data_IF_567590545690
#
_entry.id   IF_567590545690
#
_cell.length_a   1.000
_cell.length_b   1.000
_cell.length_c   1.000
_cell.angle_alpha   90.00
_cell.angle_beta   90.00
_cell.angle_gamma   90.00
#
_symmetry.space_group_name_H-M   'P 1'
#
loop_
_entity.id
_entity.type
_entity.pdbx_description
1 polymer ?
#
# COMPACT_ATOMS: atom_id res chain seq x y z
N UNK A 1 -21.00 -20.87 55.66
CA UNK A 1 -20.06 -21.39 54.82
C UNK A 1 -20.97 -21.10 52.98
N UNK A 2 -20.20 -20.00 52.60
CA UNK A 2 -20.67 -19.54 50.89
C UNK A 2 -19.09 -19.48 50.62
N UNK A 3 -19.11 -20.61 49.47
CA UNK A 3 -17.81 -20.08 48.77
C UNK A 3 -18.08 -19.17 47.08
N UNK A 4 -17.41 -18.12 46.99
CA UNK A 4 -17.28 -17.50 46.01
C UNK A 4 -16.29 -17.97 45.19
N UNK A 5 -16.82 -18.58 43.74
CA UNK A 5 -15.90 -19.05 42.58
C UNK A 5 -15.85 -17.81 41.86
N UNK A 6 -14.76 -17.49 41.67
CA UNK A 6 -14.05 -16.09 41.04
C UNK A 6 -13.54 -17.09 39.58
N UNK A 7 -14.50 -17.04 38.81
CA UNK A 7 -14.21 -17.85 37.35
C UNK A 7 -13.14 -16.80 36.93
N UNK A 8 -11.99 -16.65 36.50
CA UNK A 8 -11.36 -15.85 34.93
C UNK A 8 -11.52 -16.33 34.07
N UNK A 9 -12.26 -15.49 33.04
CA UNK A 9 -12.23 -15.89 31.91
C UNK A 9 -10.71 -14.91 30.96
N UNK A 10 -9.60 -15.87 30.83
CA UNK A 10 -8.24 -15.62 29.74
C UNK A 10 -9.15 -15.27 28.54
N UNK A 11 -8.91 -13.86 28.07
CA UNK A 11 -9.16 -13.87 27.14
C UNK A 11 -7.85 -14.20 25.89
N UNK A 12 -8.29 -14.85 25.27
CA UNK A 12 -7.00 -15.47 24.28
C UNK A 12 -6.48 -14.05 23.08
N UNK A 13 -5.45 -13.41 23.05
CA UNK A 13 -5.26 -12.73 22.18
C UNK A 13 -4.62 -13.81 21.50
N UNK A 14 -5.25 -13.85 20.00
CA UNK A 14 -4.64 -14.78 18.98
C UNK A 14 -4.06 -13.69 18.39
N UNK A 15 -2.79 -13.70 18.37
CA UNK A 15 -1.61 -13.42 17.97
C UNK A 15 -1.74 -13.77 16.42
N UNK A 16 -2.06 -13.36 15.47
CA UNK A 16 -1.98 -13.12 14.04
C UNK A 16 -0.63 -12.69 13.94
N UNK A 17 0.46 -14.04 14.27
CA UNK A 17 1.92 -13.86 13.70
C UNK A 17 2.33 -14.25 12.07
N UNK A 18 1.84 -12.97 11.13
CA UNK A 18 2.47 -13.32 10.60
C UNK A 18 3.60 -13.26 10.28
N UNK A 19 4.12 -14.11 9.40
CA UNK A 19 6.02 -14.62 9.19
C UNK A 19 6.14 -13.41 9.03
N UNK A 20 6.98 -13.02 9.45
CA UNK A 20 7.66 -11.00 9.67
C UNK A 20 9.13 -11.89 8.18
N UNK A 21 9.31 -11.25 7.45
CA UNK A 21 10.46 -11.50 7.03
C UNK A 21 11.83 -10.78 6.43
N UNK A 22 12.93 -11.13 6.67
CA UNK A 22 13.77 -10.43 6.56
C UNK A 22 14.61 -9.58 5.50
N UNK A 23 14.43 -8.42 5.29
CA UNK A 23 14.80 -7.41 4.24
C UNK A 23 15.37 -8.07 2.91
N UNK A 24 16.75 -8.47 3.52
CA UNK A 24 17.88 -9.25 2.40
C UNK A 24 17.63 -10.78 1.77
N UNK A 25 16.74 -11.40 2.32
CA UNK A 25 16.17 -12.52 1.61
C UNK A 25 15.10 -12.21 0.51
N UNK A 26 14.58 -11.48 0.90
CA UNK A 26 13.13 -11.21 -0.32
C UNK A 26 13.53 -10.25 -0.97
N UNK A 27 14.20 -8.97 -0.96
CA UNK A 27 14.29 -7.28 -1.32
C UNK A 27 15.89 -7.37 -2.10
N UNK A 28 16.04 -6.51 -2.63
CA UNK A 28 17.50 -6.11 -3.65
C UNK A 28 16.96 -4.68 -3.17
N UNK A 29 18.22 -3.95 -3.58
CA UNK A 29 18.27 -2.34 -3.84
C UNK A 29 17.71 -2.55 -5.76
N UNK A 30 16.88 -1.86 -5.92
CA UNK A 30 16.28 -1.44 -7.69
C UNK A 30 17.30 -0.02 -8.21
N UNK A 31 18.08 0.74 -7.16
CA UNK A 31 18.59 1.87 -7.82
C UNK A 31 19.22 2.38 -6.27
N UNK A 32 20.26 3.02 -6.42
CA UNK A 32 21.01 4.00 -5.50
C UNK A 32 21.29 3.24 -4.08
N UNK A 33 22.12 1.95 -4.30
CA UNK A 33 21.87 1.21 -2.79
C UNK A 33 23.10 2.26 -1.74
N UNK A 34 23.91 2.72 -2.23
CA UNK A 34 24.39 3.16 -1.16
C UNK A 34 23.30 4.88 -0.31
N UNK A 35 22.27 5.04 -0.65
CA UNK A 35 21.63 5.49 -0.11
C UNK A 35 20.42 4.48 0.61
N UNK A 36 20.49 3.33 0.66
CA UNK A 36 19.75 2.35 1.60
C UNK A 36 20.89 1.68 2.84
N UNK A 37 20.19 2.16 3.96
CA UNK A 37 20.68 1.29 4.64
C UNK A 37 19.82 -0.05 5.68
N UNK A 38 20.55 -1.10 5.88
CA UNK A 38 19.68 -2.21 6.56
C UNK A 38 20.19 -2.23 7.83
N UNK A 39 19.59 -2.01 8.96
CA UNK A 39 20.17 -2.61 10.31
C UNK A 39 19.06 -3.25 11.14
N UNK A 40 19.05 -4.41 11.23
CA UNK A 40 18.47 -5.70 11.95
C UNK A 40 17.29 -5.73 11.22
N UNK A 41 16.13 -5.35 11.27
CA UNK A 41 14.29 -5.38 10.77
C UNK A 41 14.46 -3.93 10.09
N UNK A 42 14.89 -3.14 9.84
CA UNK A 42 15.02 -1.89 9.78
C UNK A 42 15.45 -1.40 8.46
N UNK A 43 14.86 -0.78 7.26
CA UNK A 43 15.71 -0.36 5.79
C UNK A 43 15.17 1.23 6.16
N UNK A 44 16.29 1.98 6.24
CA UNK A 44 16.48 3.23 5.82
C UNK A 44 16.28 3.45 4.31
N UNK A 45 15.67 4.33 3.55
CA UNK A 45 15.78 5.13 2.30
C UNK A 45 16.18 6.67 2.60
N UNK A 46 17.29 6.96 2.13
CA UNK A 46 17.51 8.43 1.97
C UNK A 46 17.61 8.85 0.65
N UNK A 47 17.02 10.12 0.54
CA UNK A 47 17.17 11.42 -0.58
C UNK A 47 17.56 12.53 -0.48
N UNK A 48 18.50 12.86 -1.38
CA UNK A 48 19.41 14.47 -1.32
C UNK A 48 19.90 14.47 -2.87
N UNK A 49 19.79 15.75 -2.60
CA UNK A 49 20.41 16.62 -4.11
C UNK A 49 20.76 15.72 -5.54
N UNK A 50 21.74 14.63 -5.12
CA UNK A 50 22.26 13.98 -5.57
C UNK A 50 21.27 12.74 -6.06
N UNK A 51 20.96 11.58 -5.48
CA UNK A 51 19.46 10.67 -5.74
C UNK A 51 18.84 10.66 -4.71
N UNK A 52 17.59 9.73 -5.06
CA UNK A 52 16.60 9.18 -4.19
C UNK A 52 17.36 7.56 -4.42
N UNK A 53 16.26 6.91 -3.63
CA UNK A 53 16.71 5.29 -3.35
C UNK A 53 15.49 4.59 -3.79
N UNK A 54 15.22 3.16 -3.91
CA UNK A 54 14.04 2.32 -3.85
C UNK A 54 15.22 1.03 -3.72
N UNK A 55 13.73 0.11 -3.52
CA UNK A 55 14.18 -1.25 -3.43
C UNK A 55 12.85 -2.10 -3.98
N UNK A 56 13.77 -3.05 -4.49
CA UNK A 56 11.97 -4.21 -4.83
C UNK A 56 12.25 -5.82 -4.82
N UNK A 57 11.58 -6.47 -4.77
CA UNK A 57 11.52 -8.02 -4.00
C UNK A 57 11.61 -8.67 -5.34
N UNK A 58 12.75 -9.54 -4.80
CA UNK A 58 13.70 -10.83 -5.57
C UNK A 58 12.14 -11.94 -6.16
N UNK A 59 10.92 -11.44 -5.66
CA UNK A 59 10.26 -12.52 -6.16
C UNK A 59 8.67 -12.31 -6.39
N UNK A 60 7.95 -12.23 -7.48
CA UNK A 60 6.58 -11.88 -8.04
C UNK A 60 5.46 -12.56 -7.25
N UNK A 61 4.81 -11.62 -7.30
CA UNK A 61 3.65 -12.76 -6.41
C UNK A 61 2.16 -12.47 -6.77
N UNK A 62 1.04 -13.29 -6.80
CA UNK A 62 -0.16 -13.27 -7.12
C UNK A 62 -0.98 -13.32 -6.26
N UNK A 63 -1.89 -12.43 -5.74
CA UNK A 63 -2.38 -12.25 -5.08
C UNK A 63 -2.29 -12.72 -3.56
N UNK A 64 -2.73 -12.55 -2.43
CA UNK A 64 -2.90 -12.52 -1.17
C UNK A 64 -2.63 -11.07 -0.36
N UNK A 65 -1.58 -10.95 0.96
CA UNK A 65 -1.58 -9.52 1.53
C UNK A 65 -0.02 -9.40 1.42
N UNK A 66 0.35 -8.11 1.43
CA UNK A 66 1.59 -7.43 1.23
C UNK A 66 1.66 -6.40 2.42
N UNK A 67 2.12 -6.04 3.27
CA UNK A 67 2.35 -5.21 4.18
C UNK A 67 3.96 -4.78 4.54
N UNK A 68 4.31 -3.77 5.06
CA UNK A 68 5.34 -3.34 5.88
C UNK A 68 4.37 -2.00 6.90
N UNK A 69 5.54 -1.75 7.95
CA UNK A 69 5.39 -0.62 8.86
C UNK A 69 6.32 0.74 8.39
N UNK A 70 6.11 1.63 8.13
CA UNK A 70 6.45 2.50 7.52
C UNK A 70 6.21 3.80 8.77
N UNK A 71 7.44 4.63 8.78
CA UNK A 71 7.95 5.73 8.98
C UNK A 71 8.27 6.92 8.35
N UNK A 72 7.29 7.92 8.20
CA UNK A 72 7.76 9.15 7.06
C UNK A 72 9.05 9.95 7.31
N UNK A 73 9.08 10.80 6.47
CA UNK A 73 10.49 11.89 7.07
C UNK A 73 9.51 13.09 7.62
N UNK A 74 9.97 13.17 8.83
CA UNK A 74 10.28 13.91 9.50
C UNK A 74 10.48 15.65 9.51
N UNK A 75 9.74 16.66 9.52
CA UNK A 75 10.09 17.90 9.63
C UNK A 75 9.41 18.91 8.28
N UNK A 76 9.85 18.81 7.29
CA UNK A 76 9.52 19.90 6.29
C UNK A 76 10.63 18.58 4.71
N UNK A 77 8.89 18.44 3.98
CA UNK A 77 9.22 17.05 3.29
C UNK A 77 8.75 17.77 2.22
N UNK A 78 8.30 18.52 1.98
CA UNK A 78 8.10 19.12 0.78
C UNK A 78 8.10 18.68 -0.80
N UNK A 79 7.94 18.44 -1.67
CA UNK A 79 8.45 18.17 -2.84
C UNK A 79 8.53 16.78 -3.11
N UNK A 80 8.36 16.03 -1.85
CA UNK A 80 8.96 14.33 -1.78
C UNK A 80 7.86 13.33 -2.17
N UNK A 81 8.21 12.19 -2.04
CA UNK A 81 7.15 11.11 -2.59
C UNK A 81 7.40 10.00 -1.48
N UNK A 82 7.29 9.34 -0.75
CA UNK A 82 7.83 8.09 -0.33
C UNK A 82 6.75 6.91 -0.73
N UNK A 83 6.83 5.90 -1.58
CA UNK A 83 6.19 4.98 -2.29
C UNK A 83 6.03 3.78 -1.29
N UNK A 84 5.26 3.16 -1.67
CA UNK A 84 4.98 1.19 -1.11
C UNK A 84 4.02 0.37 -2.24
N UNK A 85 4.48 0.38 -3.24
CA UNK A 85 3.65 -0.20 -4.18
C UNK A 85 3.48 -1.57 -4.91
N UNK A 86 2.78 -2.06 -5.51
CA UNK A 86 3.50 -3.58 -6.01
C UNK A 86 2.80 -3.06 -7.50
N UNK A 87 3.76 -3.63 -8.16
CA UNK A 87 3.76 -3.51 -10.13
C UNK A 87 3.81 -4.75 -10.58
N UNK A 88 3.46 -5.19 -11.67
CA UNK A 88 3.92 -5.79 -12.43
C UNK A 88 4.94 -5.60 -14.13
N UNK A 89 5.53 -5.86 -14.73
CA UNK A 89 6.34 -5.51 -15.61
C UNK A 89 5.71 -4.69 -17.19
N UNK A 90 6.62 -4.11 -17.61
CA UNK A 90 6.33 -3.93 -18.90
C UNK A 90 4.93 -2.48 -19.03
N UNK A 91 4.64 -2.10 -20.34
CA UNK A 91 3.74 -1.16 -20.91
C UNK A 91 2.49 -1.40 -20.50
N UNK A 92 1.65 -2.27 -20.34
CA UNK A 92 0.57 -2.92 -19.88
C UNK A 92 0.29 -3.48 -18.27
N UNK A 93 1.62 -3.02 -17.47
CA UNK A 93 1.30 -3.44 -16.29
C UNK A 93 -0.08 -3.25 -15.61
N UNK A 94 -0.16 -4.25 -14.40
CA UNK A 94 -0.45 -4.13 -12.86
C UNK A 94 -0.33 -2.98 -12.05
N UNK A 95 -0.51 -2.09 -11.27
CA UNK A 95 -0.24 -1.63 -9.98
C UNK A 95 -0.99 -0.97 -8.90
N UNK A 96 -0.49 -1.12 -7.60
CA UNK A 96 -1.12 -0.77 -6.64
C UNK A 96 -0.38 0.20 -5.63
N UNK A 97 -0.64 1.18 -5.46
CA UNK A 97 0.19 2.37 -4.82
C UNK A 97 -0.65 2.63 -3.51
N UNK A 98 0.29 3.00 -2.59
CA UNK A 98 0.54 3.93 -1.63
C UNK A 98 1.87 5.11 -1.87
N UNK A 99 1.29 6.27 -2.03
CA UNK A 99 2.57 7.37 -2.19
C UNK A 99 1.78 8.26 -0.94
N UNK A 100 2.87 8.31 -0.19
CA UNK A 100 3.20 9.86 1.00
C UNK A 100 3.41 10.91 0.47
N UNK A 101 2.48 11.89 0.10
CA UNK A 101 3.12 13.27 -0.05
C UNK A 101 3.54 14.15 0.69
N UNK A 102 4.98 14.26 0.62
CA UNK A 102 5.41 14.89 1.57
C UNK A 102 4.75 16.82 2.08
N UNK A 103 4.90 17.01 2.76
CA UNK A 103 4.65 18.36 3.48
C UNK A 103 5.64 19.27 4.02
N UNK A 104 5.33 20.90 4.10
CA UNK A 104 5.99 21.90 4.83
C UNK A 104 5.69 21.39 6.24
N UNK A 105 7.37 21.86 7.23
CA UNK A 105 6.94 21.16 8.57
C UNK A 105 5.25 22.09 9.29
N UNK A 106 4.80 21.09 10.16
CA UNK A 106 3.45 21.46 10.55
C UNK A 106 2.14 20.92 9.61
N UNK A 107 2.26 20.92 8.44
CA UNK A 107 1.07 20.66 7.94
C UNK A 107 1.48 19.48 7.62
N UNK A 108 -0.50 18.70 7.44
CA UNK A 108 -0.55 17.01 7.36
C UNK A 108 -0.14 16.58 5.83
N UNK A 109 0.86 14.98 6.10
CA UNK A 109 0.90 14.87 4.54
C UNK A 109 -0.48 14.17 4.38
N UNK A 110 -0.43 13.77 2.81
CA UNK A 110 -1.41 13.12 2.70
C UNK A 110 -1.40 11.71 2.11
N UNK A 111 -1.51 10.56 2.23
CA UNK A 111 -1.50 9.21 1.32
C UNK A 111 -2.35 9.30 0.49
N UNK A 112 -1.82 8.83 -1.16
CA UNK A 112 -2.23 8.56 -2.33
C UNK A 112 -2.28 7.29 -2.48
N UNK A 113 -3.51 6.62 -2.88
CA UNK A 113 -3.73 5.58 -3.50
C UNK A 113 -3.69 5.32 -4.61
N UNK A 114 -3.65 4.44 -5.40
CA UNK A 114 -4.13 4.40 -7.15
C UNK A 114 -4.15 3.17 -7.70
N UNK A 115 -4.59 2.66 -8.62
CA UNK A 115 -4.75 1.22 -9.20
C UNK A 115 -4.74 1.36 -10.67
N UNK A 116 -3.39 1.05 -11.09
CA UNK A 116 -3.24 1.01 -12.48
C UNK A 116 -3.44 -0.74 -12.80
N UNK A 117 -4.49 -0.89 -14.12
CA UNK A 117 -5.20 -2.12 -14.80
C UNK A 117 -4.43 -2.29 -16.13
N UNK A 118 -3.64 -3.26 -16.65
CA UNK A 118 -3.22 -2.67 -18.22
C UNK A 118 -3.22 -1.76 -18.58
N UNK A 119 -1.65 -0.90 -17.91
CA UNK A 119 -0.96 0.32 -18.10
C UNK A 119 -2.22 1.49 -17.78
N UNK A 120 -3.62 0.97 -17.29
CA UNK A 120 -4.11 2.48 -17.43
C UNK A 120 -4.12 2.49 -15.97
N UNK A 121 -4.19 4.02 -15.03
CA UNK A 121 -4.30 4.01 -14.11
C UNK A 121 -4.94 5.42 -13.90
N UNK A 122 -5.13 6.38 -13.35
CA UNK A 122 -5.86 7.63 -13.24
C UNK A 122 -6.69 7.31 -12.38
N UNK A 123 -6.70 6.63 -11.25
CA UNK A 123 -7.85 6.11 -9.89
C UNK A 123 -7.53 6.69 -8.78
N UNK A 124 -6.99 8.08 -8.59
CA UNK A 124 -6.11 8.48 -7.70
C UNK A 124 -7.38 8.91 -6.36
N UNK A 125 -7.33 8.09 -5.14
CA UNK A 125 -7.56 8.69 -3.88
C UNK A 125 -6.87 9.22 -3.12
N UNK A 126 -7.03 10.53 -2.50
CA UNK A 126 -5.86 11.00 -1.57
C UNK A 126 -6.93 11.03 -0.03
N UNK A 127 -6.40 10.59 0.83
CA UNK A 127 -6.96 10.72 2.53
C UNK A 127 -5.89 11.20 3.51
N UNK A 128 -6.31 12.33 4.14
CA UNK A 128 -5.60 12.66 5.65
C UNK A 128 -5.11 11.49 6.47
N UNK A 129 -4.17 11.62 7.46
CA UNK A 129 -4.44 10.22 8.40
C UNK A 129 -4.92 11.04 9.45
N UNK A 130 -5.09 9.93 10.89
CA UNK A 130 -5.77 10.28 11.77
C UNK A 130 -4.57 10.26 13.31
N UNK A 131 -3.10 10.21 12.77
CA UNK A 131 -2.32 9.83 13.29
C UNK A 131 -1.36 11.20 12.39
N UNK A 132 0.09 11.30 13.43
CA UNK A 132 1.01 11.46 12.68
C UNK A 132 1.83 10.47 12.38
N UNK A 133 2.09 10.63 10.75
CA UNK A 133 2.94 9.33 10.39
C UNK A 133 4.53 9.92 10.54
N UNK A 134 5.25 10.79 11.12
CA UNK A 134 6.76 11.18 11.37
C UNK A 134 6.81 10.50 12.53
N UNK A 135 5.93 10.61 13.47
CA UNK A 135 6.61 10.12 14.86
C UNK A 135 6.56 8.72 14.95
N UNK A 136 6.01 7.78 15.02
CA UNK A 136 5.98 6.69 15.23
C UNK A 136 5.83 5.51 13.72
N UNK A 137 6.11 4.34 14.19
CA UNK A 137 5.66 3.33 12.85
C UNK A 137 3.95 3.04 12.94
N UNK A 138 3.60 3.17 11.60
CA UNK A 138 2.13 2.33 11.36
C UNK A 138 2.47 1.26 10.06
N UNK A 139 1.18 0.66 9.68
CA UNK A 139 1.36 -0.72 8.86
C UNK A 139 0.36 -0.03 8.07
N UNK A 140 1.05 -0.43 6.45
CA UNK A 140 0.36 -0.33 5.39
C UNK A 140 0.52 -1.33 4.64
N UNK A 141 -0.48 -1.80 4.28
CA UNK A 141 -0.74 -3.29 3.45
C UNK A 141 -2.15 -2.69 2.28
N UNK A 142 -1.38 -4.12 1.63
CA UNK A 142 -2.24 -4.18 0.19
C UNK A 142 -3.30 -5.55 0.89
N UNK A 143 -4.16 -5.83 0.37
CA UNK A 143 -4.77 -7.06 0.42
C UNK A 143 -5.62 -7.66 -0.80
N UNK A 144 -5.10 -8.22 -1.66
CA UNK A 144 -5.46 -8.65 -2.83
C UNK A 144 -5.71 -9.63 -3.05
N UNK A 145 -7.21 -9.91 -4.24
CA UNK A 145 -8.30 -11.70 -4.24
C UNK A 145 -8.91 -11.61 -5.65
N UNK A 146 -9.12 -12.22 -5.67
CA UNK A 146 -10.33 -12.58 -7.12
C UNK A 146 -11.61 -11.17 -7.22
N UNK A 147 -11.24 -11.03 -5.70
CA UNK A 147 -12.94 -10.27 -5.13
C UNK A 147 -12.78 -8.35 -5.31
N UNK A 148 -11.50 -8.36 -4.60
CA UNK A 148 -11.21 -7.10 -4.33
C UNK A 148 -9.88 -6.78 -4.01
N UNK A 149 -9.30 -5.43 -4.67
CA UNK A 149 -8.09 -5.11 -3.74
C UNK A 149 -8.53 -4.43 -2.52
N UNK A 150 -8.15 -4.30 -1.41
CA UNK A 150 -7.85 -3.60 -0.33
C UNK A 150 -6.82 -2.58 0.31
N UNK A 151 -6.52 -1.58 0.19
CA UNK A 151 -6.01 -0.69 1.15
C UNK A 151 -6.11 -0.37 2.36
N UNK A 152 -5.39 -1.01 3.62
CA UNK A 152 -5.66 -0.56 4.64
C UNK A 152 -4.21 0.02 5.44
N UNK A 153 -4.17 0.94 6.19
CA UNK A 153 -3.94 1.63 7.45
C UNK A 153 -4.08 1.56 9.51
N UNK A 154 -2.86 0.81 9.27
CA UNK A 154 -3.47 -0.24 10.80
C UNK A 154 -4.66 -0.84 11.01
N UNK A 155 -4.45 -2.18 9.94
CA UNK A 155 -5.59 -2.92 9.89
C UNK A 155 -6.97 -2.02 9.36
N UNK A 156 -7.47 -0.73 9.34
CA UNK A 156 -8.33 0.26 9.00
C UNK A 156 -8.54 0.13 7.28
N UNK A 157 -9.30 -0.11 6.54
CA UNK A 157 -9.46 -0.24 5.32
C UNK A 157 -9.78 1.39 5.01
N UNK A 158 -8.98 2.17 4.01
CA UNK A 158 -9.32 3.36 3.60
C UNK A 158 -9.99 3.12 2.04
N UNK A 159 -9.42 2.26 1.50
CA UNK A 159 -9.87 2.21 -0.23
C UNK A 159 -10.46 0.62 -0.11
N UNK A 160 -11.23 0.51 -1.31
CA UNK A 160 -11.71 -0.90 -1.44
C UNK A 160 -11.79 -0.58 -3.06
N UNK A 161 -11.04 -1.37 -4.20
CA UNK A 161 -11.28 -1.59 -5.62
C UNK A 161 -11.54 -2.79 -6.13
N UNK A 162 -13.30 -3.35 -5.95
CA UNK A 162 -13.93 -4.46 -6.09
C UNK A 162 -13.65 -4.78 -7.65
N UNK A 163 -13.35 -6.16 -7.73
CA UNK A 163 -13.77 -6.79 -9.52
C UNK A 163 -14.95 -6.61 -9.75
N UNK A 164 -14.93 -5.99 -11.07
CA UNK A 164 -16.09 -5.78 -11.95
C UNK A 164 -15.76 -5.91 -13.12
N UNK A 165 -14.84 -7.05 -13.46
CA UNK A 165 -15.21 -7.46 -14.30
C UNK A 165 -16.24 -8.04 -15.13
N UNK A 166 -17.07 -8.55 -14.47
CA UNK A 166 -18.44 -8.62 -15.23
C UNK A 166 -19.56 -7.71 -15.68
N UNK A 167 -18.65 -6.29 -15.64
CA UNK A 167 -19.30 -5.00 -15.71
C UNK A 167 -18.80 -4.57 -16.62
N UNK A 168 -17.50 -5.43 -17.79
CA UNK A 168 -16.53 -4.98 -18.34
C UNK A 168 -15.59 -3.99 -17.76
N UNK A 169 -15.52 -3.55 -16.58
CA UNK A 169 -14.24 -3.01 -15.63
C UNK A 169 -12.89 -4.19 -15.89
N UNK A 170 -11.79 -3.89 -16.41
CA UNK A 170 -10.42 -4.68 -16.24
C UNK A 170 -10.00 -5.12 -14.58
N UNK A 171 -9.33 -5.60 -14.10
CA UNK A 171 -9.09 -5.74 -12.91
C UNK A 171 -7.32 -6.88 -12.93
N UNK A 172 -6.35 -6.19 -12.15
CA UNK A 172 -5.44 -7.14 -11.89
C UNK A 172 -5.66 -8.76 -11.38
N UNK A 173 -5.41 -9.29 -12.05
CA UNK A 173 -5.55 -10.64 -11.33
C UNK A 173 -4.90 -11.74 -12.81
N UNK A 174 -3.92 -11.67 -13.12
CA UNK A 174 -3.04 -11.85 -14.36
C UNK A 174 -1.79 -11.86 -14.24
N UNK A 175 -1.56 -11.15 -13.72
CA UNK A 175 0.07 -10.80 -13.49
C UNK A 175 0.57 -10.52 -12.45
N UNK A 176 1.24 -11.59 -12.40
CA UNK A 176 2.21 -10.90 -10.83
C UNK A 176 2.62 -9.97 -10.88
N UNK A 177 2.64 -9.09 -9.81
CA UNK A 177 3.13 -8.27 -9.11
C UNK A 177 4.61 -8.27 -7.84
N UNK A 178 5.65 -7.64 -8.29
CA UNK A 178 6.71 -7.39 -7.09
C UNK A 178 6.03 -6.32 -6.44
N UNK A 179 6.87 -5.80 -4.98
CA UNK A 179 6.56 -4.89 -4.07
C UNK A 179 8.08 -4.38 -3.69
N UNK A 180 7.22 -3.13 -4.11
CA UNK A 180 8.58 -2.17 -4.30
C UNK A 180 8.42 -0.86 -3.26
N UNK A 181 9.41 -0.37 -2.97
CA UNK A 181 9.36 1.04 -2.23
C UNK A 181 10.65 1.69 -2.56
N UNK A 182 10.51 2.85 -2.40
CA UNK A 182 11.08 4.51 -2.79
C UNK A 182 11.38 5.25 -1.84
N UNK A 183 11.77 6.37 -2.04
CA UNK A 183 11.81 7.58 -2.00
C UNK A 183 13.09 8.94 -2.93
N UNK A 184 11.94 9.70 -3.65
CA UNK A 184 12.33 10.31 -4.65
C UNK A 184 11.94 11.93 -4.78
N UNK A 185 12.19 12.77 -5.37
CA UNK A 185 11.35 14.17 -5.57
C UNK A 185 10.12 14.08 -6.46
N UNK A 186 9.58 14.51 -6.14
CA UNK A 186 8.13 14.57 -7.32
C UNK A 186 7.49 16.20 -7.11
N UNK A 187 8.54 16.92 -7.21
CA UNK A 187 8.52 18.45 -7.14
C UNK A 187 7.24 19.08 -8.33
N UNK A 188 6.71 18.91 -9.13
CA UNK A 188 5.85 18.98 -10.09
C UNK A 188 4.51 18.71 -9.96
N UNK A 189 4.08 17.64 -9.10
CA UNK A 189 2.90 17.53 -8.53
C UNK A 189 2.64 17.42 -6.82
N UNK A 190 3.51 16.80 -5.88
CA UNK A 190 3.60 16.09 -4.75
C UNK A 190 3.15 17.07 -3.40
N UNK A 191 3.36 18.21 -3.66
CA UNK A 191 2.84 19.16 -2.37
C UNK A 191 2.11 20.56 -3.03
N UNK A 192 0.65 20.11 -2.56
CA UNK A 192 0.00 21.30 -3.22
C UNK A 192 -0.51 21.08 -4.41
N UNK A 193 0.05 20.07 -5.30
CA UNK A 193 -0.01 20.03 -6.82
C UNK A 193 0.92 20.78 -7.52
N UNK A 194 2.41 20.73 -6.74
CA UNK A 194 3.64 20.98 -7.58
C UNK A 194 3.84 22.65 -7.39
N UNK A 195 2.96 23.13 -6.19
CA UNK A 195 3.58 25.29 -6.01
C UNK A 195 4.65 24.82 -4.91
N UNK A 196 4.48 24.00 -4.32
CA UNK A 196 5.80 24.15 -2.99
C UNK A 196 6.72 22.83 -3.68
N UNK A 197 7.47 23.13 -3.54
CA UNK A 197 9.36 22.46 -4.12
C UNK A 197 10.25 21.92 -2.98
N UNK A 198 10.87 20.87 -3.38
CA UNK A 198 12.05 20.35 -2.08
C UNK A 198 12.74 21.78 -1.81
N UNK A 199 13.05 21.74 -0.46
CA UNK A 199 13.81 22.64 0.46
C UNK A 199 15.65 21.75 0.53
N UNK A 200 16.10 21.58 -0.54
CA UNK A 200 17.37 20.62 -0.42
C UNK A 200 18.50 20.98 0.65
N UNK A 201 18.14 22.05 1.16
CA UNK A 201 19.16 22.28 2.37
C UNK A 201 18.69 21.96 3.96
N UNK A 202 17.37 20.89 3.55
CA UNK A 202 16.75 20.29 4.64
C UNK A 202 17.25 18.82 4.53
N UNK A 203 17.89 18.32 3.18
CA UNK A 203 18.61 17.07 3.30
C UNK A 203 19.57 16.53 3.86
N UNK A 204 19.46 14.87 4.06
CA UNK A 204 19.15 14.51 3.69
C UNK A 204 17.28 14.04 4.39
N UNK A 205 16.67 13.61 3.32
CA UNK A 205 15.27 13.11 4.14
C UNK A 205 15.29 11.87 3.83
N UNK A 206 14.76 11.43 4.69
CA UNK A 206 15.07 9.58 5.67
C UNK A 206 13.49 9.20 5.97
N UNK A 207 13.38 8.16 5.55
CA UNK A 207 12.01 7.08 5.62
C UNK A 207 12.78 5.61 6.19
N UNK A 208 11.85 5.49 6.89
CA UNK A 208 12.07 4.00 7.48
C UNK A 208 11.16 2.57 7.42
N UNK A 209 10.97 2.17 6.86
CA UNK A 209 10.38 0.72 6.60
C UNK A 209 10.91 -0.56 7.57
N UNK A 210 10.21 -1.49 8.15
CA UNK A 210 10.69 -2.41 8.82
C UNK A 210 8.93 -3.34 9.27
N UNK A 211 9.51 -4.66 9.58
CA UNK A 211 8.33 -5.84 9.32
C UNK A 211 7.33 -5.61 8.75
N UNK A 212 8.28 -6.51 7.22
CA UNK A 212 7.62 -6.94 6.17
C UNK A 212 7.16 -7.97 6.45
N UNK A 213 5.36 -7.86 5.66
CA UNK A 213 4.61 -9.58 6.48
C UNK A 213 4.29 -9.56 4.67
N UNK A 214 4.61 -10.74 4.00
CA UNK A 214 4.16 -11.25 2.80
C UNK A 214 3.32 -12.48 3.24
N UNK A 215 1.95 -13.06 3.07
CA UNK A 215 1.12 -14.07 2.73
C UNK A 215 0.40 -13.83 1.77
N UNK A 216 1.53 -14.51 0.55
CA UNK A 216 1.02 -13.91 -0.73
C UNK A 216 1.24 -15.42 -1.45
N UNK A 217 1.11 -15.61 -2.74
CA UNK A 217 1.34 -16.93 -3.81
C UNK A 217 2.37 -16.34 -4.25
N UNK A 218 3.55 -16.96 -4.19
CA UNK A 218 5.20 -16.84 -4.86
C UNK A 218 4.84 -17.42 -6.31
N UNK A 219 5.75 -16.56 -7.22
CA UNK A 219 5.30 -16.97 -8.57
C UNK A 219 6.87 -17.29 -9.38
N UNK A 220 8.12 -17.11 -8.20
CA UNK A 220 9.40 -17.72 -8.25
C UNK A 220 9.40 -18.84 -9.38
N UNK A 221 10.08 -18.58 -10.54
CA UNK A 221 10.30 -19.50 -11.71
C UNK A 221 9.38 -19.64 -12.53
N UNK A 222 8.31 -19.50 -12.89
CA UNK A 222 6.66 -19.32 -13.86
C UNK A 222 6.51 -17.97 -14.23
N UNK A 223 6.15 -18.85 -15.69
CA UNK A 223 5.33 -17.95 -16.68
C UNK A 223 4.74 -16.97 -16.23
N UNK A 224 3.67 -15.77 -16.73
CA UNK A 224 2.64 -15.34 -16.31
C UNK A 224 1.34 -16.47 -16.88
N UNK A 225 1.52 -17.59 -17.85
CA UNK A 225 0.45 -18.32 -18.30
C UNK A 225 0.38 -19.70 -16.75
N UNK A 226 1.64 -19.90 -16.55
CA UNK A 226 1.72 -20.90 -15.35
C UNK A 226 0.96 -20.51 -13.82
N UNK A 227 1.34 -19.12 -13.74
CA UNK A 227 1.00 -17.68 -12.32
C UNK A 227 -0.75 -17.73 -12.31
N UNK A 228 -1.58 -17.90 -13.22
CA UNK A 228 -2.79 -18.15 -13.25
C UNK A 228 -3.20 -19.80 -12.55
N UNK A 229 -2.32 -20.39 -13.34
CA UNK A 229 -2.19 -22.03 -13.14
C UNK A 229 -2.53 -22.43 -11.43
N UNK A 230 -1.36 -21.92 -10.61
CA UNK A 230 -0.39 -22.26 -9.53
C UNK A 230 -1.80 -21.22 -8.69
N UNK A 231 -1.86 -20.22 -8.57
CA UNK A 231 -2.04 -18.80 -7.87
C UNK A 231 -4.05 -18.34 -7.92
N UNK A 232 -3.98 -18.38 -9.71
CA UNK A 232 -5.77 -17.86 -9.94
C UNK A 232 -6.34 -19.12 -9.66
N UNK A 233 -6.45 -20.25 -9.13
CA UNK A 233 -7.50 -21.23 -8.81
C UNK A 233 -8.66 -20.83 -7.73
N UNK A 234 -9.90 -20.54 -7.91
CA UNK A 234 -10.87 -20.04 -6.71
C UNK A 234 -10.72 -20.49 -5.95
N UNK A 235 -10.75 -20.34 -4.58
CA UNK A 235 -10.95 -20.72 -3.44
C UNK A 235 -10.03 -22.10 -2.78
N UNK A 236 -8.69 -22.13 -3.61
CA UNK A 236 -7.84 -22.73 -2.94
C UNK A 236 -7.18 -22.37 -1.82
N UNK A 237 -7.11 -20.26 -1.78
CA UNK A 237 -6.00 -20.18 -0.77
C UNK A 237 -7.56 -19.29 0.15
N UNK A 238 -6.75 -19.09 1.48
CA UNK A 238 -7.48 -18.52 2.68
C UNK A 238 -8.15 -17.38 2.01
N UNK A 239 -7.56 -16.33 1.59
CA UNK A 239 -8.19 -15.26 0.85
C UNK A 239 -8.76 -15.24 0.15
N UNK A 240 -9.98 -16.36 -0.86
CA UNK A 240 -10.52 -16.31 -1.63
C UNK A 240 -11.38 -17.19 -0.49
N UNK A 241 -11.63 -17.16 0.58
CA UNK A 241 -12.74 -18.19 0.72
C UNK A 241 -14.25 -17.46 0.81
N UNK A 242 -14.98 -17.78 1.38
CA UNK A 242 -16.40 -16.93 0.73
C UNK A 242 -16.36 -15.76 2.24
N UNK A 243 -15.52 -16.10 3.36
CA UNK A 243 -15.76 -14.71 4.43
C UNK A 243 -14.76 -13.61 3.45
N UNK A 244 -14.10 -13.72 2.65
CA UNK A 244 -12.82 -13.08 2.49
C UNK A 244 -13.52 -12.20 0.98
N UNK A 245 -14.94 -12.27 0.25
CA UNK A 245 -15.51 -11.77 -0.51
C UNK A 245 -15.57 -10.72 -0.51
N UNK A 246 -15.57 -9.54 1.21
CA UNK A 246 -15.61 -8.30 1.25
C UNK A 246 -15.17 -7.92 2.76
N UNK A 247 -15.36 -6.71 2.91
CA UNK A 247 -15.17 -6.65 4.40
C UNK A 247 -16.62 -6.94 5.22
N UNK A 248 -15.74 -6.84 6.68
CA UNK A 248 -16.61 -7.56 7.44
C UNK A 248 -17.47 -6.48 8.28
N UNK A 249 -18.57 -6.12 8.61
CA UNK A 249 -19.22 -5.71 9.38
C UNK A 249 -18.62 -4.27 10.05
N UNK A 250 -17.53 -4.66 10.73
CA UNK A 250 -16.98 -3.90 11.84
C UNK A 250 -16.04 -2.92 10.94
N UNK A 251 -15.38 -3.81 9.90
CA UNK A 251 -14.40 -3.13 8.71
C UNK A 251 -15.46 -2.02 7.86
N UNK A 252 -16.26 -2.22 7.83
CA UNK A 252 -17.24 -1.19 6.74
C UNK A 252 -17.89 -0.36 7.53
N UNK A 253 -18.20 -0.41 8.29
CA UNK A 253 -18.06 0.86 9.18
C UNK A 253 -16.72 1.70 9.46
N UNK A 254 -15.78 1.31 9.84
CA UNK A 254 -14.38 2.06 9.74
C UNK A 254 -14.14 2.25 8.24
N UNK A 255 -14.27 1.92 7.27
CA UNK A 255 -13.85 2.43 6.43
C UNK A 255 -15.06 3.86 5.53
N UNK A 256 -16.11 3.31 6.43
CA UNK A 256 -17.47 4.98 5.85
C UNK A 256 -16.96 5.71 6.90
N UNK A 257 -16.21 5.83 8.24
CA UNK A 257 -15.80 6.68 8.73
C UNK A 257 -15.00 7.16 7.89
N UNK A 258 -13.47 6.61 7.31
CA UNK A 258 -12.27 7.10 6.94
C UNK A 258 -13.14 7.80 5.75
N UNK A 259 -13.76 7.54 5.02
CA UNK A 259 -14.48 8.06 3.72
C UNK A 259 -14.96 9.37 4.05
N UNK A 260 -16.07 9.50 4.83
CA UNK A 260 -16.40 10.52 5.55
C UNK A 260 -15.83 11.85 6.16
N UNK A 261 -14.09 11.06 6.74
CA UNK A 261 -13.60 12.22 7.72
C UNK A 261 -12.52 12.75 6.56
N UNK A 262 -11.64 11.67 5.72
CA UNK A 262 -10.15 11.84 5.49
C UNK A 262 -10.32 11.87 4.40
N UNK A 263 -11.02 11.45 3.54
CA UNK A 263 -10.87 11.15 2.12
C UNK A 263 -11.13 12.50 1.74
N UNK A 264 -9.93 13.40 0.87
CA UNK A 264 -9.81 14.82 0.66
C UNK A 264 -9.64 14.78 -1.23
N UNK A 265 -10.00 13.88 -1.62
CA UNK A 265 -10.05 13.98 -3.27
C UNK A 265 -10.28 11.83 -3.20
N UNK A 266 -10.73 12.22 -4.71
CA UNK A 266 -11.48 10.94 -5.18
C UNK A 266 -11.86 11.39 -6.62
N UNK A 267 -11.25 10.57 -7.20
CA UNK A 267 -11.20 10.38 -8.93
C UNK A 267 -12.99 10.26 -9.50
N UNK A 268 -13.38 9.33 -8.99
CA UNK A 268 -14.95 9.43 -8.67
C UNK A 268 -15.80 10.24 -8.90
N UNK A 269 -15.44 11.04 -8.31
CA UNK A 269 -15.81 12.43 -8.39
C UNK A 269 -15.64 13.66 -8.70
N UNK A 270 -14.20 13.70 -9.44
CA UNK A 270 -13.06 14.48 -10.68
C UNK A 270 -14.56 14.61 -11.76
N UNK A 271 -15.65 15.60 -11.95
CA UNK A 271 -16.11 15.45 -13.12
C UNK A 271 -15.14 16.69 -13.71
N UNK A 272 -13.95 17.81 -13.74
CA UNK A 272 -13.11 18.57 -14.46
C UNK A 272 -12.11 17.38 -14.90
N UNK A 273 -11.85 16.17 -14.53
CA UNK A 273 -11.05 15.41 -14.88
C UNK A 273 -11.71 14.44 -16.16
N UNK A 274 -12.68 13.77 -15.46
CA UNK A 274 -14.00 12.89 -16.05
C UNK A 274 -15.01 13.20 -16.45
N UNK A 275 -15.31 13.51 -17.75
CA UNK A 275 -16.42 13.73 -18.65
C UNK A 275 -17.21 13.05 -18.54
N UNK A 276 -16.53 11.66 -18.55
CA UNK A 276 -17.83 10.19 -18.20
C UNK A 276 -17.38 9.74 -17.05
N UNK A 277 -18.19 9.33 -15.89
CA UNK A 277 -17.66 8.89 -14.58
C UNK A 277 -17.08 7.20 -14.63
N UNK A 278 -16.10 7.08 -14.81
CA UNK A 278 -15.20 5.98 -14.76
C UNK A 278 -16.03 5.24 -14.22
N UNK A 279 -15.88 3.38 -14.94
CA UNK A 279 -17.17 2.68 -15.03
C UNK A 279 -17.27 1.93 -14.34
N UNK A 280 -15.89 1.58 -13.59
CA UNK A 280 -16.01 1.24 -11.72
C UNK A 280 -16.66 1.87 -10.48
N UNK A 281 -17.34 3.29 -10.63
CA UNK A 281 -17.51 4.15 -9.86
C UNK A 281 -19.20 3.76 -9.90
N UNK A 282 -19.51 3.42 -10.96
CA UNK A 282 -21.06 3.45 -11.39
C UNK A 282 -21.65 2.23 -10.42
N UNK A 283 -20.68 1.24 -10.10
CA UNK A 283 -21.51 0.56 -9.17
C UNK A 283 -21.21 -0.58 -7.89
#
# INVERSE_FOLDING_TARGET
MSSFVVVFFILSMLLNTGVGVNFTDVFESSWAPDHIAVVGDQVTLSLDSASGCGFESKFKYLFGKASAQIKLVEGDSAGTVIAFYMSSEGANHDELDFEFLGNVSGEAYLVQTNVYVNGTGDREQRHGLWFDPTVDFHTYSFFWNHHSIIFSVDDIPIRVFKNKEKKGVPYPKNQGMGIYGSLWNADDWATQGGRVKTNWSHSPFVTTFRSFEIDACDLSGEDTIAAGAKCGKLAQFLWDKPAKKGLEKTKKRQFKMVQNKYLVYDYCKDTARFTQMPKECLY
#
